data_IF_997195396796
#
_entry.id   IF_997195396796
#
_cell.length_a   1.000
_cell.length_b   1.000
_cell.length_c   1.000
_cell.angle_alpha   90.00
_cell.angle_beta   90.00
_cell.angle_gamma   90.00
#
_symmetry.space_group_name_H-M   'P 1'
#
loop_
_entity.id
_entity.type
_entity.pdbx_description
1 polymer ?
#
# COMPACT_ATOMS: atom_id res chain seq x y z
N UNK A 1 -14.14 17.84 9.30
CA UNK A 1 -13.19 18.55 8.83
C UNK A 1 -12.49 17.20 8.63
N UNK A 2 -12.31 16.68 7.35
CA UNK A 2 -11.38 15.61 7.29
C UNK A 2 -9.72 15.72 8.59
N UNK A 3 -9.55 15.02 8.96
CA UNK A 3 -8.21 14.93 9.88
C UNK A 3 -7.33 14.46 9.19
N UNK A 4 -5.59 14.67 9.40
CA UNK A 4 -4.80 14.15 8.11
C UNK A 4 -3.80 14.36 8.74
N UNK A 5 -3.16 13.09 8.33
CA UNK A 5 -1.67 12.63 8.95
C UNK A 5 -1.14 12.78 8.26
N UNK A 6 0.58 13.33 8.51
CA UNK A 6 1.39 13.41 7.84
C UNK A 6 2.34 12.38 7.78
N UNK A 7 2.56 11.95 6.06
CA UNK A 7 3.04 11.20 5.85
C UNK A 7 4.53 11.35 5.05
N UNK A 8 5.60 10.72 4.69
CA UNK A 8 6.98 11.26 4.05
C UNK A 8 7.50 9.97 3.30
N UNK A 9 7.59 10.68 1.68
CA UNK A 9 8.75 9.72 0.90
C UNK A 9 10.13 10.74 0.32
N UNK A 10 10.78 9.94 -0.26
CA UNK A 10 11.38 10.29 -1.18
C UNK A 10 11.93 12.13 -1.61
N UNK A 11 10.18 12.38 -1.83
CA UNK A 11 10.14 13.55 -2.29
C UNK A 11 9.52 15.15 -1.57
N UNK A 12 9.52 14.10 -0.08
CA UNK A 12 9.48 15.10 1.12
C UNK A 12 7.92 14.81 1.37
N UNK A 13 7.42 15.53 2.59
CA UNK A 13 5.93 15.18 3.54
C UNK A 13 4.52 15.74 2.65
N UNK A 14 3.64 14.94 3.05
CA UNK A 14 2.79 15.10 2.28
C UNK A 14 1.20 14.55 3.40
N UNK A 15 0.50 15.55 3.25
CA UNK A 15 -1.26 15.36 3.99
C UNK A 15 -1.87 14.10 3.48
N UNK A 16 -2.47 12.92 4.10
CA UNK A 16 -2.72 11.83 3.98
C UNK A 16 -4.40 11.77 5.00
N UNK A 17 -5.17 11.92 4.59
CA UNK A 17 -6.42 11.78 5.21
C UNK A 17 -6.38 10.21 6.55
N UNK A 18 -6.93 10.54 7.42
CA UNK A 18 -6.49 9.79 8.91
C UNK A 18 -7.21 8.32 8.54
N UNK A 19 -8.05 8.62 7.77
CA UNK A 19 -8.64 6.53 7.52
C UNK A 19 -8.04 6.04 6.22
N UNK A 20 -7.51 7.18 5.30
CA UNK A 20 -6.86 6.17 4.12
C UNK A 20 -6.08 5.30 4.82
N UNK A 21 -5.78 3.61 4.47
CA UNK A 21 -4.92 2.96 4.80
C UNK A 21 -3.67 3.12 4.00
N UNK A 22 -3.50 4.27 2.62
CA UNK A 22 -2.49 4.21 1.92
C UNK A 22 -1.31 5.37 2.58
N UNK A 23 -0.26 5.32 1.70
CA UNK A 23 0.42 5.81 2.20
C UNK A 23 0.76 7.15 1.17
N UNK A 24 2.06 8.11 1.75
CA UNK A 24 2.74 9.38 0.86
C UNK A 24 2.69 9.07 -0.59
N UNK A 25 3.01 8.14 -1.24
CA UNK A 25 3.01 7.85 -2.29
C UNK A 25 2.10 7.66 -3.34
N UNK A 26 0.54 7.29 -2.88
CA UNK A 26 -0.45 6.81 -3.15
C UNK A 26 -1.12 8.12 -3.17
N UNK A 27 -0.95 8.63 -2.30
CA UNK A 27 -1.85 9.93 -1.90
C UNK A 27 -1.47 11.34 -3.08
N UNK A 28 0.11 11.22 -3.43
CA UNK A 28 0.58 11.47 -4.41
C UNK A 28 0.43 11.41 -5.62
N UNK A 29 -0.01 10.40 -5.92
CA UNK A 29 -0.59 9.48 -7.36
C UNK A 29 -2.14 10.00 -7.19
N UNK A 30 -2.95 10.18 -6.11
CA UNK A 30 -4.40 10.42 -6.38
C UNK A 30 -3.96 12.37 -6.82
N UNK A 31 -3.14 13.13 -6.03
CA UNK A 31 -2.95 14.49 -6.63
C UNK A 31 -2.10 14.66 -7.49
N UNK A 32 -1.95 13.75 -8.45
CA UNK A 32 -1.30 14.12 -10.24
C UNK A 32 -1.76 13.68 -11.14
N UNK A 33 -3.33 11.83 -10.91
CA UNK A 33 -3.23 11.79 -11.80
C UNK A 33 -5.32 12.13 -11.82
N UNK A 34 -5.54 13.50 -11.47
CA UNK A 34 -7.47 13.26 -11.23
C UNK A 34 -7.46 14.07 -12.90
N UNK A 35 -7.82 12.70 -13.68
CA UNK A 35 -7.88 12.90 -15.13
C UNK A 35 -9.19 11.95 -15.47
N UNK A 36 -9.97 10.77 -14.96
CA UNK A 36 -10.85 10.17 -15.52
C UNK A 36 -11.92 9.58 -14.68
N UNK A 37 -11.32 9.32 -13.24
CA UNK A 37 -12.03 9.09 -12.29
C UNK A 37 -12.30 7.38 -12.32
N UNK A 38 -11.43 6.95 -13.13
CA UNK A 38 -11.34 5.10 -13.44
C UNK A 38 -10.77 4.60 -12.23
N UNK A 39 -11.05 3.72 -12.00
CA UNK A 39 -10.16 2.90 -10.41
C UNK A 39 -10.18 1.92 -11.00
N UNK A 40 -8.51 0.80 -10.06
CA UNK A 40 -8.59 -0.24 -11.04
C UNK A 40 -9.84 -1.29 -10.89
N UNK A 41 -9.86 -2.21 -11.85
CA UNK A 41 -10.38 -3.36 -11.51
C UNK A 41 -10.33 -4.36 -10.19
N UNK A 42 -11.60 -4.93 -9.68
CA UNK A 42 -11.45 -5.51 -8.30
C UNK A 42 -10.48 -6.67 -8.63
N UNK A 43 -10.34 -7.38 -9.64
CA UNK A 43 -9.74 -8.37 -10.10
C UNK A 43 -7.88 -8.42 -9.82
N UNK A 44 -7.93 -7.00 -10.73
CA UNK A 44 -6.88 -6.75 -10.33
C UNK A 44 -5.71 -6.16 -9.28
N UNK A 45 -6.67 -5.96 -7.97
CA UNK A 45 -6.38 -5.71 -6.81
C UNK A 45 -6.34 -7.07 -6.44
N UNK A 46 -6.99 -7.63 -6.50
CA UNK A 46 -7.28 -9.16 -5.73
C UNK A 46 -5.77 -9.54 -6.02
N UNK A 47 -5.44 -9.80 -7.75
CA UNK A 47 -4.14 -9.95 -7.92
C UNK A 47 -3.35 -9.44 -7.68
N UNK A 48 -2.41 -8.43 -6.83
CA UNK A 48 -1.74 -7.61 -6.03
C UNK A 48 -2.05 -8.38 -4.79
N UNK A 49 -2.90 -8.58 -3.94
CA UNK A 49 -3.16 -9.42 -2.71
C UNK A 49 -2.43 -10.33 -2.73
N UNK A 50 -2.69 -11.43 -3.94
CA UNK A 50 -2.09 -12.57 -4.17
C UNK A 50 -0.46 -12.48 -4.55
N UNK A 51 -0.09 -11.69 -5.44
CA UNK A 51 1.21 -11.49 -5.57
C UNK A 51 1.90 -10.97 -4.18
N UNK A 52 1.64 -10.13 -3.28
CA UNK A 52 2.28 -10.05 -2.03
C UNK A 52 2.48 -10.99 -0.96
N UNK A 53 0.93 -11.85 -1.13
CA UNK A 53 1.26 -13.19 -0.16
C UNK A 53 2.32 -14.35 -0.59
N UNK A 54 2.48 -14.28 -1.93
CA UNK A 54 3.55 -15.14 -2.50
C UNK A 54 5.00 -14.63 -1.93
N UNK A 55 4.80 -13.37 -2.14
CA UNK A 55 6.56 -12.78 -1.89
C UNK A 55 6.52 -12.65 -0.44
N UNK A 56 5.77 -12.61 -0.06
CA UNK A 56 5.72 -12.65 1.65
C UNK A 56 6.36 -14.13 1.74
N UNK A 57 5.88 -15.16 1.30
CA UNK A 57 6.12 -16.44 1.26
C UNK A 57 7.71 -16.70 1.44
N UNK A 58 8.13 -16.23 -0.40
CA UNK A 58 9.03 -16.61 -0.79
C UNK A 58 10.21 -15.67 -0.08
N UNK A 59 9.98 -14.72 0.57
CA UNK A 59 11.10 -14.16 1.52
C UNK A 59 11.54 -14.46 3.21
N UNK A 60 10.22 -15.51 3.26
CA UNK A 60 10.28 -15.95 4.74
C UNK A 60 11.03 -17.26 4.21
N UNK A 61 10.74 -17.56 3.45
CA UNK A 61 11.51 -19.20 3.22
C UNK A 61 13.10 -18.68 2.42
N UNK A 62 13.90 -17.88 2.44
CA UNK A 62 14.74 -17.00 1.68
C UNK A 62 15.74 -16.82 3.12
N UNK A 63 14.77 -16.32 4.39
CA UNK A 63 15.31 -15.66 5.54
C UNK A 63 15.50 -14.12 5.25
N UNK A 64 15.04 -13.73 4.43
CA UNK A 64 14.61 -11.95 4.17
C UNK A 64 13.44 -11.28 4.82
N UNK A 65 12.32 -11.88 5.45
CA UNK A 65 11.79 -11.52 6.26
C UNK A 65 11.27 -12.17 7.75
N UNK A 66 11.47 -11.72 8.44
CA UNK A 66 11.09 -12.33 10.15
C UNK A 66 9.71 -12.50 9.87
N UNK A 67 9.73 -14.21 10.61
CA UNK A 67 8.04 -15.00 10.88
C UNK A 67 6.66 -13.86 11.23
N UNK A 68 7.17 -13.25 11.99
CA UNK A 68 5.98 -12.45 12.35
C UNK A 68 5.59 -10.97 11.17
N UNK A 69 6.86 -10.56 10.43
CA UNK A 69 6.48 -9.80 9.45
C UNK A 69 5.18 -10.71 8.47
N UNK A 70 6.16 -11.61 8.13
CA UNK A 70 5.91 -12.51 6.82
C UNK A 70 4.19 -12.63 7.24
N UNK A 71 3.72 -13.13 8.47
CA UNK A 71 2.65 -13.81 8.84
C UNK A 71 1.51 -12.04 8.56
N UNK A 72 1.78 -11.39 9.51
CA UNK A 72 1.26 -9.95 9.70
C UNK A 72 0.90 -9.54 7.52
N UNK A 73 2.00 -9.34 6.90
CA UNK A 73 1.70 -9.10 5.20
C UNK A 73 0.74 -10.31 4.57
N UNK A 74 0.98 -11.63 5.03
CA UNK A 74 -0.27 -12.63 4.18
C UNK A 74 -1.62 -12.43 4.88
N UNK A 75 -1.83 -11.71 6.68
CA UNK A 75 -2.99 -11.52 6.81
C UNK A 75 -3.92 -10.45 6.14
N UNK A 76 -2.93 -8.67 6.02
CA UNK A 76 -3.40 -8.17 5.13
C UNK A 76 -3.58 -7.96 3.78
N UNK A 77 -2.63 -9.04 3.01
CA UNK A 77 -2.86 -9.20 1.38
C UNK A 77 -3.95 -10.14 1.19
#
# INVERSE_FOLDING_TARGET
MPNFRIEHDSMGELKVPADALWGAQTQRAVDNFPISGLTLPREFIRALGLIKTAAANANLNLGHLKPAQAAAIRKAA
#
